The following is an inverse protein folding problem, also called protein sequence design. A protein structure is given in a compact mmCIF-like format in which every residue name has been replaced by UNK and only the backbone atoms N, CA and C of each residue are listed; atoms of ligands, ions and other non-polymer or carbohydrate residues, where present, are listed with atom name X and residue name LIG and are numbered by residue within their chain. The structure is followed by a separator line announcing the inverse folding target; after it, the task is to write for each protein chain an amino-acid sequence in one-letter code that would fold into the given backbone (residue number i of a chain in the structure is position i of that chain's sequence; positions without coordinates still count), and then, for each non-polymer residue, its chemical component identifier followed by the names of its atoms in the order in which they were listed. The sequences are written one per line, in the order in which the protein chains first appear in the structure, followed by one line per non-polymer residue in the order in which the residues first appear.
data_IF_666929482958
#
_entry.id   IF_666929482958
#
_cell.length_a   1.000
_cell.length_b   1.000
_cell.length_c   1.000
_cell.angle_alpha   90.00
_cell.angle_beta   90.00
_cell.angle_gamma   90.00
#
_symmetry.space_group_name_H-M   'P 1'
#
loop_
_entity.id
_entity.type
_entity.pdbx_description
1 polymer ?
#
# COMPACT_ATOMS: atom_id res chain seq x y z
N UNK A 1 51.79 -17.80 11.06
CA UNK A 1 50.73 -16.90 10.19
C UNK A 1 49.74 -16.72 10.29
N UNK A 2 49.17 -15.67 10.61
CA UNK A 2 47.82 -15.14 11.17
C UNK A 2 46.96 -14.72 10.25
N UNK A 3 45.96 -15.82 10.59
CA UNK A 3 44.34 -15.63 9.82
C UNK A 3 43.53 -14.47 10.75
N UNK A 4 43.29 -13.47 9.82
CA UNK A 4 42.73 -12.48 9.73
C UNK A 4 41.05 -12.93 9.68
N UNK A 5 40.90 -12.59 10.91
CA UNK A 5 38.86 -12.54 11.19
C UNK A 5 38.58 -11.39 10.65
N UNK A 6 38.00 -11.44 9.71
CA UNK A 6 37.27 -9.92 9.42
C UNK A 6 36.09 -10.22 9.74
N UNK A 7 35.45 -9.83 11.12
CA UNK A 7 34.72 -9.33 11.72
C UNK A 7 34.22 -8.14 10.99
N UNK A 8 33.01 -7.68 10.06
CA UNK A 8 32.25 -6.96 9.47
C UNK A 8 31.10 -6.55 9.84
N UNK A 9 31.29 -5.94 11.23
CA UNK A 9 30.35 -5.46 12.31
C UNK A 9 29.89 -3.93 10.52
N UNK A 10 28.90 -3.99 10.98
CA UNK A 10 28.16 -2.70 10.38
C UNK A 10 26.23 -3.05 9.80
N UNK A 11 25.81 -2.98 11.06
CA UNK A 11 24.25 -3.18 10.63
C UNK A 11 23.74 -1.59 10.10
N UNK A 12 23.77 -1.71 8.89
CA UNK A 12 23.00 -0.77 8.03
C UNK A 12 21.30 -1.11 7.90
N UNK A 13 20.77 -0.24 8.76
CA UNK A 13 19.66 -0.34 8.62
C UNK A 13 18.87 -0.22 7.61
N UNK A 14 18.34 -1.04 6.88
CA UNK A 14 18.21 -1.28 5.80
C UNK A 14 17.16 0.43 5.27
N UNK A 15 17.11 1.09 4.23
CA UNK A 15 16.37 2.24 3.64
C UNK A 15 15.13 1.20 3.47
N UNK A 16 14.00 2.12 4.18
CA UNK A 16 12.41 1.72 3.67
C UNK A 16 12.67 1.43 2.40
N UNK A 17 11.84 0.05 2.08
CA UNK A 17 11.39 -0.05 0.49
C UNK A 17 10.80 1.33 -0.16
N UNK A 18 10.80 1.51 -1.39
CA UNK A 18 10.86 2.78 -2.06
C UNK A 18 8.50 2.12 -2.06
N UNK A 19 8.49 1.11 -2.32
CA UNK A 19 7.35 0.61 -2.37
C UNK A 19 7.10 -0.69 -1.17
N UNK A 20 5.51 -0.66 -1.24
CA UNK A 20 5.11 -1.49 -0.37
C UNK A 20 4.28 -2.53 -0.83
N UNK A 21 4.26 -3.57 -0.63
CA UNK A 21 2.99 -4.52 -1.10
C UNK A 21 2.33 -4.83 0.81
N UNK A 22 0.98 -4.44 0.63
CA UNK A 22 0.03 -4.49 1.52
C UNK A 22 -0.84 -6.04 1.73
N UNK A 23 -1.01 -7.00 3.23
CA UNK A 23 -2.05 -7.67 2.44
C UNK A 23 -3.60 -7.41 2.33
N UNK A 24 -3.92 -8.06 1.06
CA UNK A 24 -5.15 -7.63 0.49
C UNK A 24 -5.90 -7.03 1.63
N UNK A 25 -6.63 -8.18 2.66
CA UNK A 25 -7.33 -7.58 3.36
C UNK A 25 -7.56 -6.48 4.05
N UNK A 26 -5.97 -5.67 4.35
CA UNK A 26 -5.56 -4.34 5.41
C UNK A 26 -5.60 -3.89 4.00
N UNK A 27 -4.60 -3.98 2.89
CA UNK A 27 -5.04 -2.90 1.66
C UNK A 27 -6.27 -2.27 1.09
N UNK A 28 -6.95 -3.12 1.09
CA UNK A 28 -9.13 -3.22 0.53
C UNK A 28 -9.17 -2.03 1.91
N UNK A 29 -8.71 -2.65 3.25
CA UNK A 29 -9.74 -1.97 4.46
C UNK A 29 -8.96 -0.50 4.20
N UNK A 30 -7.76 0.03 4.41
CA UNK A 30 -7.42 1.39 4.10
C UNK A 30 -7.70 2.08 3.05
N UNK A 31 -7.55 1.95 2.25
CA UNK A 31 -8.02 2.14 0.69
C UNK A 31 -9.53 2.51 0.81
N UNK A 32 -10.10 1.35 1.62
CA UNK A 32 -11.60 1.88 1.88
C UNK A 32 -12.13 3.10 2.58
N UNK A 33 -11.39 3.17 3.85
CA UNK A 33 -10.84 4.10 4.76
C UNK A 33 -11.00 5.75 4.17
N UNK A 34 -9.47 5.30 3.48
CA UNK A 34 -9.32 6.91 2.89
C UNK A 34 -10.56 7.26 1.72
N UNK A 35 -11.25 6.79 1.55
CA UNK A 35 -12.11 6.45 -0.44
C UNK A 35 -13.38 7.78 0.85
N UNK A 36 -13.69 6.81 2.02
CA UNK A 36 -14.69 6.96 2.53
C UNK A 36 -14.60 8.51 3.12
N UNK A 37 -13.39 8.47 3.60
CA UNK A 37 -12.86 10.14 4.58
C UNK A 37 -12.80 11.31 2.90
N UNK A 38 -12.49 10.88 2.07
CA UNK A 38 -12.26 11.79 0.43
C UNK A 38 -13.20 12.00 0.19
N UNK A 39 -14.54 10.73 0.43
CA UNK A 39 -15.88 11.04 -0.36
C UNK A 39 -15.79 10.18 -1.95
N UNK A 40 -14.44 9.99 -2.24
CA UNK A 40 -14.42 9.30 -3.71
C UNK A 40 -12.88 8.80 -3.83
N UNK A 41 -12.73 8.00 -4.65
CA UNK A 41 -11.49 7.43 -5.43
C UNK A 41 -10.82 8.55 -5.63
N UNK A 42 -11.59 9.19 -6.47
CA UNK A 42 -10.54 10.72 -7.55
C UNK A 42 -9.65 11.72 -6.19
N UNK A 43 -11.34 11.48 -5.39
CA UNK A 43 -10.73 12.70 -4.47
C UNK A 43 -9.37 12.69 -3.24
N UNK A 44 -9.37 11.07 -3.37
CA UNK A 44 -8.26 10.07 -2.61
C UNK A 44 -7.16 10.34 -3.16
N UNK A 45 -7.23 10.30 -4.59
CA UNK A 45 -6.37 10.38 -5.23
C UNK A 45 -5.35 11.48 -5.37
N UNK A 46 -6.33 12.83 -5.43
CA UNK A 46 -5.88 14.41 -5.28
C UNK A 46 -5.29 14.65 -3.69
N UNK A 47 -5.94 14.01 -2.63
CA UNK A 47 -5.19 13.98 -1.64
C UNK A 47 -4.09 13.36 -1.13
N UNK A 48 -3.93 12.33 -1.94
CA UNK A 48 -2.36 11.53 -1.71
C UNK A 48 -1.72 12.24 -3.12
N UNK A 49 -1.69 13.09 -3.71
CA UNK A 49 -0.88 14.07 -4.50
C UNK A 49 -0.93 13.30 -6.15
N UNK A 50 -2.12 12.46 -6.22
CA UNK A 50 -1.69 12.01 -7.61
C UNK A 50 -2.37 13.15 -8.75
N UNK A 51 -1.62 13.99 -9.21
CA UNK A 51 -1.74 15.02 -10.44
C UNK A 51 -2.60 15.00 -11.62
N UNK A 52 -2.75 13.29 -11.91
CA UNK A 52 -3.09 13.51 -13.16
C UNK A 52 -4.73 14.19 -13.52
N UNK A 53 -5.34 14.53 -14.64
CA UNK A 53 -6.13 15.91 -15.15
C UNK A 53 -7.29 14.79 -15.08
N UNK A 54 -7.41 13.40 -15.86
CA UNK A 54 -8.27 12.94 -16.19
C UNK A 54 -8.87 11.95 -15.39
N UNK A 55 -8.06 11.49 -14.74
CA UNK A 55 -7.98 10.10 -13.67
C UNK A 55 -7.39 9.62 -12.19
N UNK A 56 -7.22 11.09 -11.54
CA UNK A 56 -6.60 10.93 -9.97
C UNK A 56 -6.76 9.88 -9.57
N UNK A 57 -7.30 9.08 -9.25
CA UNK A 57 -8.04 7.77 -8.54
C UNK A 57 -7.67 6.29 -9.46
N UNK A 58 -6.97 6.45 -10.70
CA UNK A 58 -6.32 5.48 -11.15
C UNK A 58 -5.17 4.45 -10.48
N UNK A 59 -4.23 5.03 -10.05
CA UNK A 59 -3.49 4.69 -9.34
C UNK A 59 -4.10 3.62 -7.97
N UNK A 60 -4.68 4.75 -7.42
CA UNK A 60 -5.25 3.95 -6.34
C UNK A 60 -6.16 3.23 -6.43
N UNK A 61 -6.90 2.47 -7.69
CA UNK A 61 -7.44 1.27 -8.33
C UNK A 61 -6.48 0.21 -8.69
N UNK A 62 -5.50 0.97 -8.94
CA UNK A 62 -4.03 -0.57 -9.62
C UNK A 62 -3.95 -0.90 -7.93
N UNK A 63 -3.47 0.07 -7.04
CA UNK A 63 -3.00 -0.58 -5.59
C UNK A 63 -4.41 -1.41 -5.06
N UNK A 64 -5.82 -1.01 -4.57
CA UNK A 64 -6.44 -1.62 -4.46
C UNK A 64 -7.19 -3.05 -4.88
N UNK A 65 -6.73 -2.99 -6.46
CA UNK A 65 -7.11 -4.59 -6.66
C UNK A 65 -5.64 -5.38 -6.51
N UNK A 66 -4.55 -4.72 -6.24
CA UNK A 66 -3.82 -5.77 -6.08
C UNK A 66 -2.32 -5.80 -7.17
N UNK A 67 -2.78 -5.06 -7.95
CA UNK A 67 -2.24 -4.54 -9.53
C UNK A 67 -0.78 -4.09 -9.56
N UNK A 68 -0.31 -3.37 -7.99
CA UNK A 68 0.89 -2.40 -7.85
C UNK A 68 0.85 -2.11 -6.47
N UNK A 69 2.31 -2.33 -5.74
CA UNK A 69 2.42 -1.99 -4.66
C UNK A 69 1.93 -0.49 -4.35
N UNK A 70 1.77 -0.17 -3.10
CA UNK A 70 1.59 1.07 -2.77
C UNK A 70 3.31 2.03 -2.37
N UNK A 71 3.33 3.07 -3.65
CA UNK A 71 4.37 4.15 -2.91
C UNK A 71 4.66 4.50 -1.97
N UNK A 72 5.82 4.14 -1.35
CA UNK A 72 6.42 5.21 0.25
C UNK A 72 5.38 6.09 0.33
N UNK A 73 6.03 7.15 -0.43
CA UNK A 73 5.37 8.70 -0.52
C UNK A 73 4.09 8.78 -0.54
N UNK A 74 3.18 7.48 -1.25
CA UNK A 74 2.11 8.17 -1.00
C UNK A 74 1.18 7.13 0.65
N UNK A 75 1.88 6.10 0.72
CA UNK A 75 1.77 5.22 1.68
C UNK A 75 1.87 6.64 3.20
N UNK A 76 2.90 6.90 3.04
CA UNK A 76 2.81 8.03 3.96
C UNK A 76 2.22 9.43 3.98
N UNK A 77 1.56 9.99 2.81
CA UNK A 77 0.14 10.44 2.49
C UNK A 77 -1.24 10.21 3.12
N UNK A 78 -1.34 9.15 2.88
CA UNK A 78 -2.35 8.30 3.44
C UNK A 78 -2.48 7.68 4.52
N UNK A 79 -1.08 7.87 5.74
CA UNK A 79 -1.33 7.42 6.98
C UNK A 79 -1.69 8.81 7.31
N UNK A 80 -0.63 10.28 7.09
CA UNK A 80 -1.47 11.72 7.75
C UNK A 80 -2.79 11.72 7.29
N UNK A 81 -3.15 11.30 6.06
CA UNK A 81 -4.44 12.24 5.90
C UNK A 81 -5.66 11.15 6.38
N UNK A 82 -5.31 9.98 6.85
CA UNK A 82 -5.67 9.14 7.83
C UNK A 82 -5.79 9.77 9.50
N UNK A 83 -4.85 10.19 9.70
CA UNK A 83 -4.37 10.41 10.96
C UNK A 83 -3.86 8.32 11.93
N UNK A 84 -3.38 7.91 10.90
CA UNK A 84 -3.52 6.39 10.81
C UNK A 84 -1.50 6.07 11.16
N UNK A 85 -0.95 5.46 12.34
CA UNK A 85 0.17 5.60 12.50
C UNK A 85 0.75 4.64 11.03
N UNK A 86 1.87 5.33 10.45
CA UNK A 86 3.08 4.74 9.49
C UNK A 86 3.13 3.41 9.63
N UNK A 87 3.44 2.93 11.23
CA UNK A 87 4.21 2.04 11.15
C UNK A 87 3.50 0.54 11.97
N UNK A 88 2.20 1.04 12.32
CA UNK A 88 1.20 0.10 12.30
C UNK A 88 0.58 -0.40 10.67
N UNK A 89 0.61 0.48 10.10
CA UNK A 89 0.58 0.29 8.29
C UNK A 89 1.53 -0.83 8.09
N UNK A 90 2.66 -0.59 8.30
CA UNK A 90 3.85 -0.85 7.53
C UNK A 90 3.84 -2.97 8.29
N UNK A 91 3.13 -3.20 9.30
CA UNK A 91 3.04 -4.23 9.97
C UNK A 91 2.42 -5.23 9.20
N UNK A 92 1.53 -4.68 8.18
CA UNK A 92 0.52 -5.63 7.28
C UNK A 92 1.17 -5.64 5.79
N UNK A 93 2.96 -5.19 5.69
CA UNK A 93 3.39 -5.28 4.97
C UNK A 93 3.71 -6.55 4.09
N UNK A 94 3.95 -7.21 3.60
CA UNK A 94 3.95 -8.92 2.45
C UNK A 94 4.77 -8.59 1.53
N UNK A 95 4.58 -10.43 0.86
CA UNK A 95 5.40 -10.50 -0.34
C UNK A 95 4.44 -10.15 -1.57
N UNK A 96 5.03 -9.68 -2.62
CA UNK A 96 3.78 -9.78 -3.33
C UNK A 96 3.33 -10.91 -4.19
N UNK A 97 3.83 -12.03 -3.97
CA UNK A 97 3.27 -13.78 -4.14
C UNK A 97 1.90 -13.79 -3.12
N UNK A 98 1.93 -12.82 -2.64
CA UNK A 98 0.92 -13.54 -1.58
C UNK A 98 -0.46 -12.25 -1.59
N UNK A 99 -0.60 -11.45 -2.78
CA UNK A 99 -1.10 -10.82 -3.32
C UNK A 99 -1.97 -11.29 -4.48
N UNK A 100 -3.14 -12.09 -4.21
CA UNK A 100 -3.48 -12.89 -5.50
C UNK A 100 -4.72 -12.69 -5.83
N UNK A 101 -5.32 -12.37 -6.84
CA UNK A 101 -6.72 -12.28 -7.79
C UNK A 101 -7.69 -12.84 -6.43
N UNK A 102 -7.63 -13.97 -6.23
CA UNK A 102 -8.83 -14.74 -5.11
C UNK A 102 -8.54 -13.71 -3.55
N UNK A 103 -7.42 -13.63 -3.08
CA UNK A 103 -7.33 -12.76 -1.87
C UNK A 103 -7.80 -11.67 -2.16
N UNK A 104 -7.52 -10.77 -2.98
CA UNK A 104 -8.01 -9.51 -3.61
C UNK A 104 -9.75 -9.46 -3.45
N UNK A 105 -9.87 -10.37 -4.32
CA UNK A 105 -11.37 -10.80 -4.64
C UNK A 105 -12.02 -11.22 -3.18
N UNK A 106 -11.88 -11.53 -2.03
CA UNK A 106 -12.07 -12.42 -0.97
C UNK A 106 -12.21 -10.75 0.26
N UNK A 107 -11.29 -10.06 0.01
CA UNK A 107 -10.82 -8.83 0.69
C UNK A 107 -12.18 -7.45 0.29
N UNK A 108 -11.95 -7.55 -0.68
CA UNK A 108 -13.10 -6.57 -1.83
C UNK A 108 -14.29 -6.58 -0.83
N UNK A 109 -15.14 -8.27 -1.46
CA UNK A 109 -16.11 -8.57 -1.31
C UNK A 109 -16.50 -7.97 0.29
N UNK A 110 -15.71 -8.83 1.67
CA UNK A 110 -16.17 -8.40 2.92
C UNK A 110 -15.92 -6.79 3.20
N UNK A 111 -15.25 -6.09 2.22
CA UNK A 111 -15.50 -4.66 2.55
C UNK A 111 -16.30 -4.13 1.98
N UNK A 112 -17.45 -4.74 1.07
CA UNK A 112 -18.78 -4.13 0.40
C UNK A 112 -18.13 -3.72 -1.29
N UNK A 113 -16.74 -4.11 -1.61
CA UNK A 113 -16.12 -2.67 -2.86
C UNK A 113 -16.23 -4.01 -3.89
N UNK A 114 -16.75 -4.64 -3.85
CA UNK A 114 -16.84 -6.15 -5.40
C UNK A 114 -16.86 -5.61 -6.50
N UNK A 115 -17.22 -4.41 -6.47
CA UNK A 115 -17.61 -3.83 -7.54
C UNK A 115 -16.53 -2.87 -8.33
N UNK A 116 -15.43 -2.66 -7.41
CA UNK A 116 -13.80 -2.67 -8.14
C UNK A 116 -12.79 -4.12 -8.84
N UNK A 117 -13.61 -4.97 -8.76
CA UNK A 117 -13.02 -6.17 -9.26
C UNK A 117 -12.67 -5.91 -10.58
N UNK A 118 -12.04 -6.13 -11.65
CA UNK A 118 -11.60 -5.84 -12.60
C UNK A 118 -12.17 -7.39 -13.59
N UNK A 119 -13.14 -6.79 -14.41
CA UNK A 119 -14.04 -7.83 -15.46
C UNK A 119 -13.24 -8.64 -16.02
#
# INVERSE_FOLDING_TARGET
MSENIAISNNGWARAPPDKVWLSSGFRVMLIKMGIDKAGSVNQLGRELGYRSRVHPGWSIRQILVGKQPFPMDRLRAIAEFLEYPLEDILRHQTNHSSVTVESTRRALEANGMLFYMPR
#
